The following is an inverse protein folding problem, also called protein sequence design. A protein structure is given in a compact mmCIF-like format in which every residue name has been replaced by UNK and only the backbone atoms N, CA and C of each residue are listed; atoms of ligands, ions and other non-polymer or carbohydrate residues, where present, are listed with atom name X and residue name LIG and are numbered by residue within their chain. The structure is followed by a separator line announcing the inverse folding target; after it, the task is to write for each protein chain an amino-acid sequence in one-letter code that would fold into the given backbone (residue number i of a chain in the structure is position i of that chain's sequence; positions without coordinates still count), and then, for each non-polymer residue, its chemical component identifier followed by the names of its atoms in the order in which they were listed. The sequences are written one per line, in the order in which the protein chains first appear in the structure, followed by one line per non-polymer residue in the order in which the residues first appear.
data_IF_101875744887
#
_entry.id   IF_101875744887
#
_cell.length_a   1.000
_cell.length_b   1.000
_cell.length_c   1.000
_cell.angle_alpha   90.00
_cell.angle_beta   90.00
_cell.angle_gamma   90.00
#
_symmetry.space_group_name_H-M   'P 1'
#
loop_
_entity.id
_entity.type
_entity.pdbx_description
1 polymer ?
#
# COMPACT_ATOMS: atom_id res chain seq x y z
N UNK A 1 -52.40 -10.49 0.35
CA UNK A 1 -51.08 -9.44 0.30
C UNK A 1 -50.06 -9.37 0.18
N UNK A 2 -49.18 -8.67 -0.15
CA UNK A 2 -47.67 -9.04 -0.30
C UNK A 2 -46.55 -7.50 0.18
N UNK A 3 -46.40 -7.91 1.00
CA UNK A 3 -45.72 -6.69 1.39
C UNK A 3 -44.33 -6.73 0.54
N UNK A 4 -44.58 -5.74 -0.22
CA UNK A 4 -43.19 -5.24 -0.89
C UNK A 4 -42.19 -4.65 0.28
N UNK A 5 -40.90 -5.17 0.57
CA UNK A 5 -39.43 -5.05 1.02
C UNK A 5 -39.22 -3.53 0.20
N UNK A 6 -38.92 -2.42 0.71
CA UNK A 6 -38.79 -1.03 -0.43
C UNK A 6 -36.78 -1.08 -0.08
N UNK A 7 -36.06 -1.30 -1.09
CA UNK A 7 -34.76 -1.54 -0.99
C UNK A 7 -34.38 0.07 -0.74
N UNK A 8 -33.40 0.51 0.20
CA UNK A 8 -32.63 1.48 0.83
C UNK A 8 -32.90 1.88 1.86
N UNK A 9 -32.39 1.21 2.92
CA UNK A 9 -31.48 1.78 4.26
C UNK A 9 -30.42 1.72 3.49
N UNK A 10 -29.53 2.60 2.92
CA UNK A 10 -28.49 3.09 3.05
C UNK A 10 -28.32 3.98 4.38
N UNK A 11 -27.75 3.38 5.05
CA UNK A 11 -27.21 3.88 6.02
C UNK A 11 -25.93 5.36 6.10
N UNK A 12 -26.37 6.42 6.10
CA UNK A 12 -25.49 7.28 5.24
C UNK A 12 -23.91 7.12 5.73
N UNK A 13 -23.00 6.87 4.71
CA UNK A 13 -22.02 6.72 4.62
C UNK A 13 -21.40 7.94 6.00
N UNK A 14 -20.20 7.49 6.77
CA UNK A 14 -19.34 8.48 7.65
C UNK A 14 -18.98 9.96 6.32
N UNK A 15 -19.94 10.99 6.64
CA UNK A 15 -19.59 12.15 5.54
C UNK A 15 -18.15 12.78 6.56
N UNK A 16 -17.00 12.53 6.13
CA UNK A 16 -16.07 13.59 5.99
C UNK A 16 -14.36 12.49 5.91
N UNK A 17 -14.23 11.40 5.88
CA UNK A 17 -13.16 10.55 5.71
C UNK A 17 -12.94 10.94 4.06
N UNK A 18 -11.99 11.50 3.64
CA UNK A 18 -11.69 11.25 1.82
C UNK A 18 -11.31 9.93 1.35
N UNK A 19 -11.91 9.56 0.37
CA UNK A 19 -11.45 7.93 -0.13
C UNK A 19 -10.48 7.92 -0.54
N UNK A 20 -9.81 7.03 0.43
CA UNK A 20 -8.31 6.97 0.16
C UNK A 20 -7.99 5.52 -1.70
N UNK A 21 -6.66 5.79 -1.76
CA UNK A 21 -6.73 4.46 -2.70
C UNK A 21 -5.17 4.03 -2.44
N UNK A 22 -4.92 2.92 -2.55
CA UNK A 22 -3.44 2.06 -2.34
C UNK A 22 -3.46 1.83 -3.69
N UNK A 23 -1.65 1.70 -3.95
CA UNK A 23 -1.67 1.59 -5.21
C UNK A 23 0.22 1.19 -5.22
N UNK A 24 0.28 0.06 -6.07
CA UNK A 24 1.66 -1.13 -6.38
C UNK A 24 1.74 -0.85 -7.76
N UNK A 25 3.28 -0.95 -7.94
CA UNK A 25 3.50 -1.79 -9.21
C UNK A 25 5.04 -2.31 -8.44
N UNK A 26 5.23 -3.10 -9.06
CA UNK A 26 6.48 -4.12 -8.60
C UNK A 26 7.50 -4.22 -9.91
N UNK A 27 8.36 -3.96 -10.01
CA UNK A 27 9.23 -4.16 -11.07
C UNK A 27 10.45 -5.47 -10.59
N UNK A 28 10.14 -6.43 -11.01
CA UNK A 28 11.14 -7.62 -10.91
C UNK A 28 12.45 -7.77 -11.39
N UNK A 29 13.39 -7.48 -10.81
CA UNK A 29 14.67 -7.40 -11.09
C UNK A 29 15.75 -8.87 -11.86
N UNK A 30 16.55 -8.61 -12.74
CA UNK A 30 17.31 -10.25 -12.90
C UNK A 30 18.12 -10.19 -11.39
N UNK A 31 18.15 -12.15 -11.34
CA UNK A 31 19.00 -12.12 -10.06
C UNK A 31 20.64 -11.69 -9.55
N UNK A 32 21.33 -11.16 -10.56
CA UNK A 32 22.54 -10.66 -10.63
C UNK A 32 22.23 -9.27 -10.56
N UNK A 33 21.32 -8.20 -10.54
CA UNK A 33 21.35 -7.03 -10.36
C UNK A 33 21.98 -6.65 -9.65
N UNK A 34 22.50 -5.58 -9.10
CA UNK A 34 22.91 -4.94 -8.00
C UNK A 34 21.68 -3.83 -7.68
N UNK A 35 21.66 -4.59 -6.34
CA UNK A 35 20.23 -3.63 -5.49
C UNK A 35 21.27 -2.18 -5.14
N UNK A 36 22.17 -2.00 -5.24
CA UNK A 36 22.64 -0.68 -4.91
C UNK A 36 22.36 0.58 -5.68
N UNK A 37 22.16 0.03 -6.92
CA UNK A 37 21.41 1.43 -8.06
C UNK A 37 20.04 1.53 -7.55
N UNK A 38 19.26 0.56 -7.46
CA UNK A 38 17.95 1.26 -6.74
C UNK A 38 18.10 1.76 -6.19
N UNK A 39 19.46 1.96 -4.42
CA UNK A 39 19.42 2.13 -3.40
C UNK A 39 19.75 3.92 -3.68
N UNK A 40 20.48 3.73 -4.32
CA UNK A 40 21.42 5.09 -4.81
C UNK A 40 20.08 5.70 -6.05
N UNK A 41 19.24 5.49 -6.85
CA UNK A 41 17.90 6.04 -7.36
C UNK A 41 17.44 6.66 -5.91
N UNK A 42 16.49 6.05 -4.96
CA UNK A 42 15.81 6.54 -4.51
C UNK A 42 16.69 7.44 -2.85
N UNK A 43 17.55 7.30 -3.08
CA UNK A 43 18.82 8.35 -2.11
C UNK A 43 18.59 9.93 -2.75
N UNK A 44 18.54 9.72 -4.20
CA UNK A 44 18.75 11.14 -4.92
C UNK A 44 17.32 11.83 -5.31
N UNK A 45 16.23 10.67 -5.37
CA UNK A 45 15.55 10.65 -6.52
C UNK A 45 13.98 10.78 -4.97
N UNK A 46 13.89 10.05 -4.06
CA UNK A 46 13.01 9.38 -3.10
C UNK A 46 12.63 10.89 -2.57
N UNK A 47 12.84 11.92 -1.93
CA UNK A 47 12.30 13.34 -1.75
C UNK A 47 11.63 14.09 -2.97
N UNK A 48 11.59 13.57 -4.07
CA UNK A 48 10.71 14.59 -5.43
C UNK A 48 9.39 14.48 -4.97
N UNK A 49 8.79 12.96 -4.18
CA UNK A 49 7.45 12.84 -4.11
C UNK A 49 7.08 13.46 -2.37
N UNK A 50 7.93 14.20 -1.76
CA UNK A 50 7.79 14.86 -0.49
C UNK A 50 6.83 15.91 -0.75
N UNK A 51 6.04 16.17 0.18
CA UNK A 51 4.74 16.77 -0.19
C UNK A 51 4.08 16.96 -1.43
N UNK A 52 3.55 15.85 -2.65
CA UNK A 52 3.46 15.67 -3.73
C UNK A 52 2.03 15.80 -3.72
N UNK A 53 0.96 16.57 -4.45
CA UNK A 53 -0.42 16.77 -4.04
C UNK A 53 -1.36 15.75 -4.03
N UNK A 54 -2.38 15.02 -3.09
CA UNK A 54 -2.76 13.94 -2.83
C UNK A 54 -2.14 12.80 -2.55
N UNK A 55 -1.00 12.89 -2.50
CA UNK A 55 -0.57 11.50 -1.36
C UNK A 55 -0.75 11.63 -0.40
N UNK A 56 -1.12 11.05 0.08
CA UNK A 56 -0.74 10.33 2.17
C UNK A 56 0.64 9.65 2.58
N UNK A 57 1.44 9.16 1.81
CA UNK A 57 2.49 8.55 1.54
C UNK A 57 3.27 7.87 0.66
N UNK A 58 3.86 7.65 0.27
CA UNK A 58 4.83 6.98 -0.54
C UNK A 58 6.32 5.79 0.07
N UNK A 59 5.94 4.71 0.81
CA UNK A 59 6.78 3.96 0.70
C UNK A 59 8.22 3.40 -0.06
N UNK A 60 9.02 3.35 -0.15
CA UNK A 60 10.09 2.79 -1.27
C UNK A 60 10.55 1.42 -0.67
N UNK A 61 10.22 0.75 -1.34
CA UNK A 61 10.40 -1.08 -1.05
C UNK A 61 11.26 -1.37 -2.00
N UNK A 62 12.00 -2.05 -0.81
CA UNK A 62 12.89 -3.55 -2.03
C UNK A 62 12.51 -4.91 -1.33
N UNK A 63 12.72 -5.64 -2.12
CA UNK A 63 12.79 -7.52 -1.88
C UNK A 63 14.36 -7.90 -2.52
N UNK A 64 15.39 -8.49 -1.65
CA UNK A 64 16.48 -9.16 -2.32
C UNK A 64 16.75 -10.50 -2.03
N UNK A 65 17.13 -11.32 -2.60
CA UNK A 65 17.39 -12.69 -2.65
C UNK A 65 18.33 -12.95 -1.54
N UNK A 66 19.20 -11.89 -1.60
CA UNK A 66 20.71 -12.15 -0.69
C UNK A 66 20.28 -11.90 0.38
N UNK A 67 18.68 -11.72 1.13
CA UNK A 67 18.18 -11.19 2.38
C UNK A 67 17.00 -11.99 2.53
N UNK A 68 16.63 -13.37 1.72
CA UNK A 68 15.60 -14.22 2.06
C UNK A 68 14.96 -13.92 1.16
N UNK A 69 14.30 -13.40 0.43
CA UNK A 69 13.33 -12.74 -0.41
C UNK A 69 12.86 -13.70 -1.67
N UNK A 70 12.07 -14.40 -2.34
CA UNK A 70 11.91 -14.80 -3.43
C UNK A 70 12.41 -14.16 -4.88
N UNK A 71 12.91 -12.83 -4.69
CA UNK A 71 13.14 -11.92 -6.33
C UNK A 71 13.99 -10.67 -5.59
N UNK A 72 14.78 -10.34 -6.60
CA UNK A 72 14.89 -9.06 -6.53
C UNK A 72 14.21 -7.92 -7.15
N UNK A 73 13.32 -7.23 -6.75
CA UNK A 73 12.11 -6.08 -6.45
C UNK A 73 12.35 -4.79 -6.30
N UNK A 74 12.05 -3.87 -7.06
CA UNK A 74 11.64 -2.74 -6.68
C UNK A 74 10.28 -2.44 -6.91
N UNK A 75 9.86 -2.09 -5.65
CA UNK A 75 8.22 -2.51 -5.18
C UNK A 75 7.85 -1.33 -4.69
N UNK A 76 7.22 0.16 -4.94
CA UNK A 76 7.34 0.94 -4.64
C UNK A 76 5.53 1.01 -4.02
N UNK A 77 4.91 1.45 -2.81
CA UNK A 77 3.44 1.40 -2.36
C UNK A 77 3.14 2.68 -2.05
N UNK A 78 1.58 3.10 -2.36
CA UNK A 78 1.18 4.57 -2.40
C UNK A 78 0.27 4.48 -1.31
N UNK A 79 -0.71 5.52 -0.74
CA UNK A 79 -1.44 5.78 -0.62
C UNK A 79 -1.43 7.07 -0.65
N UNK A 80 -3.00 7.38 -1.40
CA UNK A 80 -3.29 7.87 -2.12
C UNK A 80 -4.48 8.80 -1.87
N UNK A 81 -4.89 10.49 -1.03
CA UNK A 81 -6.08 11.12 -0.42
C UNK A 81 -7.33 11.33 -1.58
N UNK A 82 -6.81 11.24 -2.74
CA UNK A 82 -7.58 11.56 -3.54
C UNK A 82 -7.67 10.80 -5.10
N UNK A 83 -8.27 10.77 -6.00
CA UNK A 83 -7.93 10.62 -7.09
C UNK A 83 -7.32 11.10 -7.81
N UNK A 84 -7.16 12.25 -7.77
CA UNK A 84 -6.65 13.50 -8.74
C UNK A 84 -5.47 13.63 -8.91
N UNK A 85 -4.65 13.14 -7.92
CA UNK A 85 -3.04 12.88 -7.01
C UNK A 85 -2.64 11.64 -7.71
N UNK A 86 -3.59 10.72 -7.73
CA UNK A 86 -3.22 9.46 -8.27
C UNK A 86 -3.23 9.54 -9.83
N UNK A 87 -4.05 10.34 -10.13
CA UNK A 87 -4.02 10.42 -11.90
C UNK A 87 -3.22 11.44 -12.30
N UNK A 88 -2.84 12.04 -11.67
CA UNK A 88 -2.05 13.17 -12.44
C UNK A 88 -0.06 12.67 -12.12
N UNK A 89 0.18 11.50 -11.10
CA UNK A 89 1.26 10.40 -11.03
C UNK A 89 0.88 9.92 -12.42
N UNK A 90 0.36 9.23 -12.45
CA UNK A 90 -0.25 7.82 -13.36
C UNK A 90 0.33 8.15 -14.87
N UNK A 91 -0.23 9.52 -15.39
CA UNK A 91 -0.51 9.93 -16.03
C UNK A 91 -0.35 11.05 -16.78
N UNK A 92 -0.34 12.28 -15.83
CA UNK A 92 0.11 13.52 -15.85
C UNK A 92 1.88 13.56 -16.14
N UNK A 93 2.21 14.53 -16.24
CA UNK A 93 3.41 15.36 -16.05
C UNK A 93 4.18 15.76 -15.40
N UNK A 94 5.14 15.76 -14.69
CA UNK A 94 6.14 14.64 -14.47
C UNK A 94 5.88 13.69 -13.78
N UNK A 95 5.59 12.63 -13.76
CA UNK A 95 5.19 11.65 -12.40
C UNK A 95 5.77 9.44 -12.99
N UNK A 96 5.05 9.14 -13.79
CA UNK A 96 5.05 7.56 -13.73
C UNK A 96 5.95 7.39 -14.87
N UNK A 97 5.97 8.18 -15.84
CA UNK A 97 6.94 8.35 -17.43
C UNK A 97 8.42 8.45 -17.07
N UNK A 98 9.09 8.88 -15.68
CA UNK A 98 10.09 8.29 -15.28
C UNK A 98 10.17 6.99 -15.21
N UNK A 99 9.38 6.29 -14.45
CA UNK A 99 9.55 5.10 -13.86
C UNK A 99 9.42 4.02 -15.67
N UNK A 100 8.60 4.60 -16.56
CA UNK A 100 7.88 3.63 -18.06
C UNK A 100 9.69 4.01 -18.63
N UNK A 101 10.42 4.70 -18.52
CA UNK A 101 11.64 5.27 -19.40
C UNK A 101 12.67 4.15 -18.93
N UNK A 102 12.91 4.36 -17.34
CA UNK A 102 14.00 3.58 -17.24
C UNK A 102 13.46 2.27 -16.74
N UNK A 103 12.18 1.81 -16.54
CA UNK A 103 11.85 0.46 -16.65
C UNK A 103 11.31 -0.30 -17.55
N UNK A 104 10.29 0.31 -17.84
CA UNK A 104 9.13 -0.17 -19.02
C UNK A 104 8.09 0.28 -18.10
N UNK A 105 6.73 0.09 -19.26
CA UNK A 105 5.64 0.13 -17.98
C UNK A 105 4.99 -1.14 -17.91
N UNK A 106 4.70 -0.80 -16.32
CA UNK A 106 4.52 -2.32 -15.57
C UNK A 106 2.87 -2.11 -15.38
N UNK A 107 2.29 -3.07 -15.08
CA UNK A 107 0.92 -2.97 -14.73
C UNK A 107 1.01 -2.44 -13.08
N UNK A 108 0.06 -1.90 -12.68
CA UNK A 108 -0.13 -1.16 -11.47
C UNK A 108 -1.66 -1.50 -10.88
N UNK A 109 -1.10 -2.36 -9.72
CA UNK A 109 -2.32 -2.69 -8.77
C UNK A 109 -2.84 -1.53 -7.97
N UNK A 110 -4.15 -1.86 -8.04
CA UNK A 110 -4.50 -0.36 -7.33
C UNK A 110 -5.88 -1.25 -6.19
N UNK A 111 -5.88 -0.44 -4.91
CA UNK A 111 -7.30 -1.26 -3.61
C UNK A 111 -7.71 0.52 -3.24
N UNK A 112 -8.95 -0.37 -3.18
CA UNK A 112 -9.93 1.00 -2.35
C UNK A 112 -9.55 0.90 -0.82
N UNK A 113 -9.26 1.64 -0.54
CA UNK A 113 -8.14 1.99 1.46
C UNK A 113 -9.95 1.87 1.98
N UNK A 114 -9.98 0.97 2.98
CA UNK A 114 -11.08 0.74 4.11
C UNK A 114 -10.32 1.73 5.11
N UNK A 115 -9.90 1.26 5.45
CA UNK A 115 -9.21 2.04 6.79
C UNK A 115 -7.36 2.47 6.46
N UNK A 116 -7.54 3.15 6.95
CA UNK A 116 -5.79 3.88 7.73
C UNK A 116 -5.58 4.28 9.00
N UNK A 117 -4.73 3.64 9.72
CA UNK A 117 -4.22 4.51 11.13
C UNK A 117 -3.07 4.80 10.95
N UNK A 118 -2.57 5.72 11.51
CA UNK A 118 -1.38 6.00 11.85
C UNK A 118 -0.87 5.13 13.43
N UNK A 119 0.53 5.01 13.04
CA UNK A 119 0.86 4.04 14.74
C UNK A 119 1.26 5.31 15.50
N UNK A 120 2.20 5.08 16.67
CA UNK A 120 2.69 5.79 17.39
C UNK A 120 4.22 6.01 16.54
N UNK A 121 4.79 5.53 15.95
CA UNK A 121 6.20 5.59 15.07
C UNK A 121 5.94 6.80 14.25
N UNK A 122 7.09 7.52 14.13
CA UNK A 122 7.37 8.07 13.25
C UNK A 122 7.30 7.66 11.71
N UNK A 123 6.69 8.46 10.35
CA UNK A 123 7.50 8.14 9.05
C UNK A 123 8.82 7.94 8.36
N UNK A 124 9.09 8.74 9.41
CA UNK A 124 11.05 8.72 8.89
C UNK A 124 11.42 7.41 9.59
N UNK A 125 11.21 7.11 10.62
CA UNK A 125 11.51 5.61 11.25
C UNK A 125 11.45 4.44 10.90
N UNK A 126 10.29 4.60 9.46
CA UNK A 126 10.24 3.10 8.80
C UNK A 126 11.07 2.39 8.36
N UNK A 127 10.87 1.16 8.58
CA UNK A 127 12.35 0.20 7.91
C UNK A 127 11.67 -1.25 7.30
N UNK A 128 10.43 -1.44 7.43
CA UNK A 128 9.78 -2.55 6.90
C UNK A 128 8.62 -2.21 6.30
N UNK A 129 8.12 -2.88 5.61
CA UNK A 129 6.24 -2.76 4.88
C UNK A 129 5.77 -4.35 4.89
N UNK A 130 4.75 -4.99 5.04
CA UNK A 130 4.50 -6.14 5.17
C UNK A 130 2.99 -5.95 4.33
N UNK A 131 2.76 -6.89 3.62
CA UNK A 131 1.80 -7.26 3.01
C UNK A 131 1.29 -8.62 3.24
N UNK A 132 0.12 -8.65 4.07
CA UNK A 132 -0.57 -10.16 3.82
C UNK A 132 -2.47 -9.77 3.00
N UNK A 133 -2.37 -10.76 2.46
CA UNK A 133 -3.85 -11.06 1.55
C UNK A 133 -4.96 -11.86 2.15
N UNK A 134 -5.81 -11.36 2.51
CA UNK A 134 -7.64 -11.90 2.72
C UNK A 134 -8.07 -12.08 2.24
N UNK A 135 -8.70 -13.30 1.71
CA UNK A 135 -9.72 -13.32 0.63
C UNK A 135 -10.75 -13.33 1.20
N UNK A 136 -12.02 -11.87 1.02
CA UNK A 136 -13.69 -11.95 1.27
C UNK A 136 -14.48 -13.46 1.00
N UNK A 137 -14.56 -14.23 1.82
CA UNK A 137 -16.13 -15.09 1.62
C UNK A 137 -16.67 -15.01 0.78
N UNK A 138 -17.43 -15.84 -0.16
CA UNK A 138 -18.46 -15.41 -1.21
C UNK A 138 -20.47 -15.60 -0.73
N UNK A 139 -19.71 -16.00 0.80
CA UNK A 139 -21.17 -16.78 1.51
C UNK A 139 -21.31 -15.73 2.82
N UNK A 140 -20.28 -14.63 2.96
CA UNK A 140 -20.66 -13.60 4.09
C UNK A 140 -21.04 -12.03 3.64
N UNK A 141 -21.38 -10.98 4.36
CA UNK A 141 -21.50 -10.00 3.83
C UNK A 141 -20.14 -9.27 3.32
N UNK A 142 -20.01 -8.78 2.40
CA UNK A 142 -18.38 -8.05 2.52
C UNK A 142 -18.14 -7.08 3.52
N UNK A 143 -18.81 -5.80 3.79
CA UNK A 143 -19.12 -5.06 4.72
C UNK A 143 -18.68 -5.76 5.96
N UNK A 144 -18.92 -6.47 6.60
CA UNK A 144 -18.78 -7.34 7.61
C UNK A 144 -17.72 -8.44 7.65
N UNK A 145 -17.19 -8.26 6.23
CA UNK A 145 -15.70 -9.40 6.40
C UNK A 145 -14.90 -8.22 6.67
N UNK A 146 -14.71 -6.74 5.74
CA UNK A 146 -14.02 -6.35 6.12
C UNK A 146 -13.49 -5.56 7.67
N UNK A 147 -14.92 -5.12 8.09
CA UNK A 147 -15.11 -5.03 9.29
C UNK A 147 -13.91 -6.11 10.42
N UNK A 148 -14.27 -7.30 10.36
CA UNK A 148 -13.85 -7.93 11.52
C UNK A 148 -12.72 -7.98 10.97
N UNK A 149 -11.98 -8.24 10.06
CA UNK A 149 -10.62 -8.69 9.59
C UNK A 149 -10.11 -7.52 9.54
N UNK A 150 -10.42 -5.74 10.01
CA UNK A 150 -9.66 -4.58 10.16
C UNK A 150 -9.53 -4.27 11.15
N UNK A 151 -10.38 -4.93 11.99
CA UNK A 151 -10.35 -4.49 13.74
C UNK A 151 -9.94 -5.77 14.70
N UNK A 152 -9.63 -7.23 13.97
CA UNK A 152 -8.17 -7.99 14.40
C UNK A 152 -7.38 -7.00 13.92
N UNK A 153 -6.99 -6.92 12.69
CA UNK A 153 -5.29 -5.87 12.18
C UNK A 153 -5.31 -5.19 13.22
N UNK A 154 -6.16 -4.11 13.76
CA UNK A 154 -5.70 -3.01 14.48
C UNK A 154 -5.62 -2.96 15.79
N UNK A 155 -6.49 -4.14 16.30
CA UNK A 155 -6.25 -5.18 17.36
C UNK A 155 -4.46 -5.05 17.87
N UNK A 156 -3.46 -5.46 16.95
CA UNK A 156 -2.22 -5.79 17.11
C UNK A 156 -1.33 -4.34 16.84
N UNK A 157 -1.76 -3.45 17.10
CA UNK A 157 -0.87 -2.15 16.85
C UNK A 157 0.02 -2.15 17.97
N UNK A 158 1.22 -1.93 17.70
CA UNK A 158 2.43 -2.20 18.69
C UNK A 158 3.43 -0.62 18.89
N UNK A 159 3.89 -0.25 19.50
CA UNK A 159 4.80 0.90 19.43
C UNK A 159 5.91 1.05 18.25
N UNK A 160 6.28 0.07 17.54
CA UNK A 160 6.69 0.39 16.41
C UNK A 160 6.49 0.14 15.13
N UNK A 161 4.71 0.20 15.22
CA UNK A 161 3.48 0.61 14.20
C UNK A 161 3.90 1.87 14.11
N UNK A 162 4.22 2.43 12.40
CA UNK A 162 4.11 3.73 11.62
C UNK A 162 2.61 3.81 11.20
N UNK A 163 2.17 3.03 10.84
CA UNK A 163 1.29 2.72 9.78
C UNK A 163 0.79 1.59 9.71
N UNK A 164 -1.23 1.39 9.66
CA UNK A 164 -1.44 0.42 9.41
C UNK A 164 -2.60 0.71 8.03
N UNK A 165 -3.13 -0.16 7.35
CA UNK A 165 -4.15 0.31 6.25
C UNK A 165 -4.44 -1.22 5.65
N UNK A 166 -5.94 -0.89 5.83
CA UNK A 166 -6.65 -2.14 5.08
C UNK A 166 -7.36 -1.68 4.44
N UNK A 167 -7.17 -2.68 2.85
CA UNK A 167 -7.84 -1.88 1.74
C UNK A 167 -8.79 -3.03 0.86
N UNK A 168 -9.10 -3.05 -0.13
CA UNK A 168 -9.96 -4.64 -1.14
C UNK A 168 -10.15 -3.95 -2.27
N UNK A 169 -9.43 -5.06 -2.97
CA UNK A 169 -9.39 -5.55 -4.60
C UNK A 169 -11.02 -6.16 -4.99
N UNK A 170 -11.89 -5.04 -5.15
CA UNK A 170 -13.17 -5.52 -5.62
C UNK A 170 -13.14 -6.84 -7.26
N UNK A 171 -12.12 -6.51 -7.92
CA UNK A 171 -11.76 -7.61 -9.10
C UNK A 171 -11.57 -9.41 -8.84
N UNK A 172 -10.78 -9.12 -7.70
CA UNK A 172 -10.40 -10.81 -6.79
C UNK A 172 -10.95 -10.54 -5.45
N UNK A 173 -12.32 -9.68 -4.95
CA UNK A 173 -12.57 -9.26 -3.54
C UNK A 173 -11.42 -10.26 -2.51
N UNK A 174 -10.56 -9.74 -2.98
CA UNK A 174 -9.49 -10.04 -1.25
C UNK A 174 -8.82 -8.31 -0.68
N UNK A 175 -9.17 -8.42 -0.11
CA UNK A 175 -8.58 -7.26 1.40
C UNK A 175 -6.46 -8.04 1.37
N UNK A 176 -6.21 -6.39 1.65
CA UNK A 176 -4.57 -6.54 1.68
C UNK A 176 -4.68 -5.73 3.22
N UNK A 177 -3.82 -6.23 3.74
CA UNK A 177 -3.33 -5.88 5.29
C UNK A 177 -1.89 -5.40 5.31
N UNK A 178 -1.61 -4.06 5.30
CA UNK A 178 -0.20 -3.39 5.27
C UNK A 178 -0.12 -2.88 6.67
N UNK A 179 1.07 -3.31 6.73
CA UNK A 179 2.08 -2.42 8.42
C UNK A 179 3.29 -2.11 7.74
N UNK A 180 3.27 -0.85 7.73
CA UNK A 180 4.81 0.00 7.83
C UNK A 180 4.97 0.01 9.13
N UNK A 181 6.36 -0.36 9.75
CA UNK A 181 7.33 -0.46 10.72
C UNK A 181 8.38 -0.23 10.85
N UNK A 182 9.26 0.33 12.35
CA UNK A 182 10.28 0.92 12.54
C UNK A 182 11.04 -0.62 12.45
N UNK A 183 10.65 -2.01 12.94
CA UNK A 183 11.14 -3.09 12.53
C UNK A 183 11.92 -3.28 11.33
N UNK A 184 13.15 -3.90 11.40
CA UNK A 184 13.99 -4.81 9.93
C UNK A 184 12.92 -5.65 9.08
N UNK A 185 12.94 -5.35 8.01
CA UNK A 185 11.86 -6.40 7.17
C UNK A 185 12.79 -8.09 7.39
N UNK A 186 12.13 -9.36 7.73
CA UNK A 186 12.19 -10.53 7.65
C UNK A 186 11.62 -10.79 5.65
N UNK A 187 12.81 -11.08 4.98
CA UNK A 187 11.93 -10.91 3.56
C UNK A 187 12.10 -12.54 3.71
N UNK A 188 12.38 -13.35 4.21
CA UNK A 188 12.30 -14.61 4.39
C UNK A 188 11.07 -15.09 5.36
N UNK A 189 10.38 -14.46 5.25
CA UNK A 189 8.75 -15.04 6.29
C UNK A 189 7.48 -15.11 5.09
N UNK A 190 7.01 -16.39 5.78
CA UNK A 190 5.95 -17.03 5.11
C UNK A 190 4.50 -16.63 5.70
N UNK A 191 3.58 -16.76 4.45
CA UNK A 191 1.95 -16.11 5.12
C UNK A 191 2.20 -14.24 4.56
N UNK A 192 2.84 -14.02 4.41
CA UNK A 192 2.94 -12.40 4.76
C UNK A 192 4.46 -11.69 3.03
N UNK A 193 3.95 -10.70 2.69
CA UNK A 193 5.09 -10.56 2.19
C UNK A 193 5.72 -9.50 2.36
N UNK A 194 7.00 -9.43 2.70
CA UNK A 194 7.67 -8.54 3.21
C UNK A 194 8.60 -7.63 2.37
N UNK A 195 8.84 -6.39 3.01
CA UNK A 195 9.92 -5.40 1.98
C UNK A 195 10.56 -4.39 2.82
N UNK A 196 11.77 -4.24 2.69
CA UNK A 196 12.62 -3.46 3.22
C UNK A 196 11.98 -2.05 2.59
N UNK A 197 12.27 -0.88 3.41
CA UNK A 197 11.79 0.27 3.36
C UNK A 197 13.21 1.22 3.12
N UNK A 198 13.15 1.75 1.97
CA UNK A 198 14.64 2.72 1.39
C UNK A 198 14.31 3.86 2.27
N UNK A 199 12.80 4.49 1.73
CA UNK A 199 12.58 5.85 1.92
C UNK A 199 11.24 6.21 2.16
N UNK A 200 10.69 7.09 3.23
CA UNK A 200 8.92 6.99 2.90
C UNK A 200 8.60 9.16 2.65
N UNK A 201 8.22 9.25 1.86
CA UNK A 201 7.72 10.53 1.31
C UNK A 201 6.42 10.46 1.87
N UNK A 202 5.66 11.86 2.33
CA UNK A 202 4.61 12.34 3.27
C UNK A 202 4.52 13.47 2.81
N UNK A 203 3.28 13.98 3.04
CA UNK A 203 2.97 14.95 2.65
C UNK A 203 3.21 15.73 4.18
N UNK A 204 3.90 16.74 4.38
CA UNK A 204 4.32 18.08 5.64
C UNK A 204 2.73 18.41 5.81
#
# INVERSE_FOLDING_TARGET
MAQTRHPHDLRPGNQGEPLMYAMQYQITLPTDYSMQIIRDRVTQTGHFMDGYPGLQFKAYLTQEKTKGAPRNAYAPFYIWRDIDGMRQFCWGEPGYSAIVRDFGRHSIQDWTVHQLVDGPADYSAARSLTVKTAHLPTNAAPSQCIDDITAEFLATTTDSTVARVTAVDVTTWNAILVELSTHEADQSSTGVTAYEVLHVSTTA
#
